data_IF_727111948088
#
_entry.id   IF_727111948088
#
_cell.length_a   1.000
_cell.length_b   1.000
_cell.length_c   1.000
_cell.angle_alpha   90.00
_cell.angle_beta   90.00
_cell.angle_gamma   90.00
#
_symmetry.space_group_name_H-M   'P 1'
#
loop_
_entity.id
_entity.type
_entity.pdbx_description
1 polymer ?
#
# COMPACT_ATOMS: atom_id res chain seq x y z
N UNK A 1 -31.78 -2.30 17.04
CA UNK A 1 -31.12 -2.49 15.90
C UNK A 1 -30.62 -4.27 15.63
N UNK A 2 -31.05 -4.32 14.62
CA UNK A 2 -30.70 -5.86 14.57
C UNK A 2 -29.81 -5.69 13.27
N UNK A 3 -28.63 -6.27 12.95
CA UNK A 3 -27.90 -6.69 12.10
C UNK A 3 -27.88 -7.86 11.25
N UNK A 4 -27.81 -8.02 10.29
CA UNK A 4 -28.29 -9.02 9.26
C UNK A 4 -27.25 -9.52 8.60
N UNK A 5 -27.12 -10.33 8.71
CA UNK A 5 -25.23 -11.08 7.69
C UNK A 5 -25.66 -11.03 6.46
N UNK A 6 -25.47 -10.75 5.31
CA UNK A 6 -25.59 -10.36 4.24
C UNK A 6 -24.44 -11.49 3.59
N UNK A 7 -25.06 -12.41 2.86
CA UNK A 7 -24.82 -13.35 2.49
C UNK A 7 -23.65 -13.94 1.13
N UNK A 8 -22.73 -12.72 1.79
CA UNK A 8 -21.61 -12.52 0.58
C UNK A 8 -20.08 -13.38 1.37
N UNK A 9 -20.71 -13.89 2.41
CA UNK A 9 -19.37 -14.09 3.42
C UNK A 9 -18.29 -13.16 3.76
N UNK A 10 -18.99 -11.72 3.82
CA UNK A 10 -18.05 -10.62 4.24
C UNK A 10 -18.73 -9.96 5.31
N UNK A 11 -17.85 -9.65 7.02
CA UNK A 11 -18.98 -9.16 7.59
C UNK A 11 -18.44 -7.23 7.29
N UNK A 12 -19.62 -7.39 6.73
CA UNK A 12 -19.71 -5.76 6.27
C UNK A 12 -20.92 -5.19 6.76
N UNK A 13 -20.81 -4.72 7.79
CA UNK A 13 -22.32 -3.29 8.32
C UNK A 13 -23.10 -2.85 7.25
N UNK A 14 -24.01 -3.60 6.70
CA UNK A 14 -24.65 -2.77 5.55
C UNK A 14 -25.31 -1.59 6.85
N UNK A 15 -25.29 -0.45 6.83
CA UNK A 15 -26.20 0.46 7.31
C UNK A 15 -27.59 1.01 6.56
N UNK A 16 -28.71 0.00 6.77
CA UNK A 16 -29.66 -0.05 5.99
C UNK A 16 -30.44 1.20 6.49
N UNK A 17 -30.35 2.75 6.26
CA UNK A 17 -31.06 3.91 6.55
C UNK A 17 -32.70 4.13 6.02
N UNK A 18 -33.27 3.86 7.31
CA UNK A 18 -34.55 4.31 7.15
C UNK A 18 -34.83 5.77 7.30
N UNK A 19 -34.80 6.31 6.43
CA UNK A 19 -35.21 8.06 6.46
C UNK A 19 -36.08 7.93 7.64
N UNK A 20 -35.37 8.08 9.08
CA UNK A 20 -36.64 8.96 9.53
C UNK A 20 -36.11 10.69 9.63
N UNK A 21 -37.54 10.88 9.03
CA UNK A 21 -37.99 13.04 9.14
C UNK A 21 -38.26 13.09 10.21
N UNK A 22 -36.44 13.67 10.49
CA UNK A 22 -36.85 14.16 11.93
C UNK A 22 -37.21 16.20 11.54
N UNK A 23 -38.52 16.45 11.58
CA UNK A 23 -39.28 17.35 12.23
C UNK A 23 -38.58 18.11 13.04
N UNK A 24 -37.90 19.26 13.01
CA UNK A 24 -37.65 20.31 14.41
C UNK A 24 -36.75 20.99 14.36
N UNK A 25 -36.47 22.40 13.32
CA UNK A 25 -35.39 23.32 13.07
C UNK A 25 -35.96 24.52 13.81
N UNK A 26 -35.70 25.42 14.69
CA UNK A 26 -35.98 26.44 15.30
C UNK A 26 -35.60 27.59 14.52
N UNK A 27 -36.44 28.22 13.87
CA UNK A 27 -36.19 29.48 12.60
C UNK A 27 -35.47 30.29 13.50
N UNK A 28 -34.40 30.81 13.24
CA UNK A 28 -33.92 32.45 13.08
C UNK A 28 -32.88 32.72 12.44
N UNK A 29 -32.69 33.27 11.32
CA UNK A 29 -31.38 34.06 10.39
C UNK A 29 -32.27 35.15 10.23
N UNK A 30 -31.48 36.16 10.65
CA UNK A 30 -32.04 37.82 10.73
C UNK A 30 -30.90 38.07 9.26
N UNK A 31 -32.74 38.11 8.52
CA UNK A 31 -32.39 38.67 6.85
C UNK A 31 -31.73 40.32 6.74
N UNK A 32 -30.92 40.20 6.24
CA UNK A 32 -30.03 41.13 5.67
C UNK A 32 -30.34 41.86 4.45
N UNK A 33 -31.11 43.06 4.24
CA UNK A 33 -31.71 43.34 2.78
C UNK A 33 -30.48 44.07 2.01
N UNK A 34 -30.29 42.91 0.76
CA UNK A 34 -29.70 43.30 -0.45
C UNK A 34 -30.68 44.09 -1.26
N UNK A 35 -30.15 45.79 -1.34
CA UNK A 35 -30.75 46.37 -2.91
C UNK A 35 -30.19 46.08 -4.00
N UNK A 36 -30.89 45.69 -4.63
CA UNK A 36 -30.02 45.39 -6.25
C UNK A 36 -30.23 47.08 -7.07
N UNK A 37 -29.24 47.44 -7.45
CA UNK A 37 -28.74 48.76 -7.69
C UNK A 37 -28.03 48.53 -8.95
N UNK A 38 -28.10 48.57 -10.60
CA UNK A 38 -27.80 49.54 -11.52
C UNK A 38 -26.78 48.42 -12.14
N UNK A 39 -27.00 48.19 -13.32
CA UNK A 39 -26.05 48.40 -14.60
C UNK A 39 -24.53 48.97 -14.40
N UNK A 40 -24.27 48.43 -14.15
CA UNK A 40 -22.27 48.92 -14.75
C UNK A 40 -21.32 47.63 -15.25
N UNK A 41 -20.90 48.24 -16.32
CA UNK A 41 -19.49 47.30 -17.21
C UNK A 41 -18.86 47.15 -16.12
N UNK A 42 -18.36 46.41 -15.38
CA UNK A 42 -16.48 45.96 -15.25
C UNK A 42 -16.07 45.49 -16.15
N UNK A 43 -14.94 46.86 -17.01
CA UNK A 43 -13.71 46.58 -17.80
C UNK A 43 -12.59 45.81 -16.81
N UNK A 44 -12.27 44.70 -17.49
CA UNK A 44 -10.62 44.08 -16.78
C UNK A 44 -9.53 44.13 -18.03
N UNK A 45 -8.97 45.23 -16.92
CA UNK A 45 -8.04 45.63 -17.86
C UNK A 45 -6.75 44.12 -17.20
N UNK A 46 -6.30 43.36 -18.53
CA UNK A 46 -4.97 42.56 -18.36
C UNK A 46 -3.86 43.19 -18.48
N UNK A 47 -2.73 43.09 -17.81
CA UNK A 47 -1.01 43.67 -18.13
C UNK A 47 -0.74 42.79 -19.11
N UNK A 48 -0.27 43.53 -19.95
CA UNK A 48 0.83 42.98 -21.36
C UNK A 48 1.82 43.05 -20.52
N UNK A 49 2.55 41.05 -20.66
CA UNK A 49 4.31 41.22 -20.77
C UNK A 49 4.92 41.15 -22.21
N UNK A 50 5.71 41.65 -22.10
CA UNK A 50 6.66 41.75 -23.50
C UNK A 50 7.72 40.96 -23.55
N UNK A 51 7.31 40.55 -25.02
CA UNK A 51 9.10 39.93 -25.71
C UNK A 51 9.75 39.02 -25.14
N UNK A 52 9.90 38.02 -26.26
CA UNK A 52 11.15 37.24 -26.82
C UNK A 52 10.72 36.20 -27.66
N UNK A 53 10.33 36.80 -28.80
CA UNK A 53 10.35 35.70 -30.27
C UNK A 53 11.64 35.87 -30.60
N UNK A 54 12.36 34.37 -31.27
CA UNK A 54 13.32 34.71 -32.06
C UNK A 54 13.08 33.58 -32.86
N UNK A 55 12.89 34.24 -34.35
CA UNK A 55 12.36 33.50 -35.25
C UNK A 55 13.52 32.79 -36.07
N UNK A 56 13.46 31.73 -36.67
CA UNK A 56 13.81 31.04 -37.68
C UNK A 56 12.79 29.93 -38.43
N UNK A 57 12.69 30.68 -39.35
CA UNK A 57 11.89 29.92 -40.67
C UNK A 57 12.76 29.30 -41.92
N UNK A 58 12.98 28.23 -42.09
CA UNK A 58 13.75 27.76 -43.55
C UNK A 58 12.93 26.57 -44.06
N UNK A 59 11.44 26.68 -44.32
CA UNK A 59 11.03 26.91 -46.05
C UNK A 59 11.58 25.01 -46.53
N UNK A 60 10.32 24.57 -46.99
CA UNK A 60 9.92 24.06 -48.11
C UNK A 60 11.05 22.98 -49.07
N UNK A 61 10.70 21.77 -49.26
CA UNK A 61 10.78 21.56 -50.27
C UNK A 61 9.93 19.46 -50.15
N UNK A 62 8.94 20.28 -51.38
CA UNK A 62 8.27 18.84 -52.02
C UNK A 62 9.20 18.37 -53.39
N UNK A 63 9.19 16.89 -53.41
CA UNK A 63 9.34 16.42 -54.32
C UNK A 63 8.79 15.58 -54.28
N UNK A 64 8.10 14.57 -54.78
CA UNK A 64 7.37 13.24 -55.32
C UNK A 64 8.39 12.52 -56.17
N UNK A 65 7.86 11.30 -56.37
CA UNK A 65 7.68 10.30 -57.77
C UNK A 65 8.24 9.04 -57.56
N UNK A 66 7.90 8.21 -57.92
CA UNK A 66 8.40 6.39 -58.67
C UNK A 66 8.99 5.59 -57.34
N UNK A 67 8.43 4.59 -57.01
CA UNK A 67 8.19 2.95 -57.37
C UNK A 67 9.15 2.24 -57.99
N UNK A 68 9.17 1.15 -57.26
CA UNK A 68 9.12 -0.29 -57.64
C UNK A 68 10.96 -1.03 -57.86
N UNK A 69 11.18 -2.50 -57.64
CA UNK A 69 11.19 -3.50 -56.34
C UNK A 69 11.84 -4.24 -56.63
N UNK A 70 12.04 -4.72 -55.39
CA UNK A 70 12.88 -6.37 -55.52
C UNK A 70 14.38 -6.62 -55.54
N UNK A 71 15.61 -7.01 -55.08
CA UNK A 71 15.95 -8.37 -55.10
C UNK A 71 16.39 -8.80 -53.77
N UNK A 72 15.64 -10.33 -53.95
CA UNK A 72 16.76 -11.37 -52.90
C UNK A 72 18.21 -10.93 -52.54
N UNK A 73 19.14 -11.54 -52.21
CA UNK A 73 19.50 -13.22 -51.65
C UNK A 73 20.69 -12.74 -50.93
N UNK A 74 21.55 -14.13 -50.15
CA UNK A 74 21.95 -13.98 -48.46
C UNK A 74 23.54 -14.07 -48.47
N UNK A 75 23.46 -14.30 -47.38
CA UNK A 75 24.98 -15.18 -46.43
C UNK A 75 26.08 -14.99 -45.83
N UNK A 76 26.68 -15.56 -45.03
CA UNK A 76 27.97 -15.88 -44.69
C UNK A 76 28.25 -14.25 -43.43
N UNK A 77 27.80 -15.50 -42.00
CA UNK A 77 28.84 -15.70 -41.08
C UNK A 77 30.08 -15.11 -41.20
N UNK A 78 30.47 -14.41 -39.68
CA UNK A 78 31.60 -15.12 -39.03
C UNK A 78 31.53 -14.39 -37.44
N UNK A 79 31.91 -15.86 -37.08
CA UNK A 79 32.32 -15.61 -35.29
C UNK A 79 33.52 -15.53 -35.27
N UNK A 80 34.35 -14.80 -34.34
CA UNK A 80 35.62 -14.43 -33.87
C UNK A 80 35.51 -14.07 -32.26
N UNK A 81 36.20 -14.83 -31.04
CA UNK A 81 36.44 -14.64 -30.29
C UNK A 81 37.68 -14.04 -29.32
N UNK A 82 37.14 -14.53 -28.05
CA UNK A 82 38.09 -13.83 -27.14
C UNK A 82 39.17 -13.65 -26.60
N UNK A 83 39.92 -13.09 -25.62
CA UNK A 83 41.25 -13.27 -25.34
C UNK A 83 41.75 -11.98 -24.80
N UNK A 84 42.65 -10.99 -23.75
CA UNK A 84 42.80 -11.61 -23.12
C UNK A 84 43.53 -10.01 -22.25
N UNK A 85 43.72 -10.73 -20.96
CA UNK A 85 44.52 -10.49 -19.88
C UNK A 85 45.25 -9.92 -19.40
N UNK A 86 45.30 -8.96 -18.12
CA UNK A 86 47.06 -8.50 -17.76
C UNK A 86 46.14 -7.47 -16.36
N UNK A 87 46.34 -8.02 -15.04
CA UNK A 87 47.35 -8.06 -13.89
C UNK A 87 48.11 -7.10 -14.18
N UNK A 88 47.92 -6.15 -12.72
CA UNK A 88 49.36 -5.73 -12.03
C UNK A 88 48.61 -5.77 -10.51
N UNK A 89 50.04 -5.63 -9.66
CA UNK A 89 49.74 -5.91 -8.53
C UNK A 89 50.53 -4.78 -7.59
N UNK A 90 50.36 -4.34 -6.64
CA UNK A 90 51.00 -3.30 -6.08
C UNK A 90 49.95 -2.96 -4.35
N UNK A 91 50.24 -3.65 -3.12
CA UNK A 91 51.01 -3.61 -2.30
C UNK A 91 51.93 -2.23 -1.66
N UNK A 92 51.51 -2.25 -0.54
CA UNK A 92 51.60 -1.54 0.11
C UNK A 92 50.40 -1.60 1.30
N UNK A 93 50.67 -2.05 2.64
CA UNK A 93 51.68 -2.39 3.83
C UNK A 93 51.32 -1.50 4.89
N UNK A 94 50.77 -1.86 6.57
CA UNK A 94 51.09 -1.46 7.72
C UNK A 94 50.73 -0.59 8.12
N UNK A 95 49.61 -0.65 9.35
CA UNK A 95 49.79 0.03 11.02
C UNK A 95 48.92 -1.28 11.34
N UNK A 96 49.48 -1.97 12.38
CA UNK A 96 48.53 -2.54 13.17
C UNK A 96 49.43 -1.74 14.85
N UNK A 97 48.22 -1.91 15.80
CA UNK A 97 48.87 -1.44 17.00
C UNK A 97 48.77 -2.57 18.25
N UNK A 98 49.74 -3.13 18.59
CA UNK A 98 50.35 -4.21 19.72
C UNK A 98 49.36 -3.56 20.76
N UNK A 99 49.90 -4.93 21.84
CA UNK A 99 49.10 -4.74 22.92
C UNK A 99 50.09 -5.05 23.74
N UNK A 100 50.42 -4.08 24.71
CA UNK A 100 50.85 -3.98 26.13
C UNK A 100 51.07 -2.77 26.84
N UNK A 101 50.50 -2.40 28.34
CA UNK A 101 50.28 -3.08 29.66
C UNK A 101 50.12 -1.96 30.56
N UNK A 102 49.61 -3.34 31.40
CA UNK A 102 49.55 -1.89 32.91
C UNK A 102 47.60 -1.79 33.11
N UNK A 103 47.27 -1.97 34.77
CA UNK A 103 47.23 -2.70 35.62
C UNK A 103 45.95 -2.66 36.30
N UNK A 104 45.70 -3.17 37.07
CA UNK A 104 44.89 -3.45 38.42
C UNK A 104 44.03 -2.13 38.35
N UNK A 105 42.53 -2.63 38.94
CA UNK A 105 41.35 -2.16 39.66
C UNK A 105 40.42 -3.40 39.07
N UNK A 106 40.53 -3.85 40.91
CA UNK A 106 39.77 -4.93 41.35
C UNK A 106 38.30 -3.92 41.52
N UNK A 107 37.07 -3.68 40.71
CA UNK A 107 35.71 -3.84 41.34
C UNK A 107 35.31 -4.67 41.18
N UNK A 108 34.93 -5.10 42.85
CA UNK A 108 34.23 -6.01 43.44
C UNK A 108 32.59 -5.88 43.11
N UNK A 109 32.21 -6.83 42.14
CA UNK A 109 30.76 -6.10 42.08
C UNK A 109 30.03 -7.34 42.32
N UNK A 110 29.19 -7.03 43.73
CA UNK A 110 27.89 -8.00 44.30
C UNK A 110 27.07 -7.59 43.81
N UNK A 111 26.41 -8.83 42.50
CA UNK A 111 25.20 -9.05 42.32
C UNK A 111 24.72 -10.60 43.10
N UNK A 112 23.58 -10.90 42.90
CA UNK A 112 23.13 -12.37 43.72
C UNK A 112 22.82 -12.87 42.68
N UNK A 113 23.50 -13.70 42.67
CA UNK A 113 23.33 -15.50 41.85
C UNK A 113 21.75 -15.46 42.09
N UNK A 114 20.69 -15.63 41.32
CA UNK A 114 19.63 -16.55 41.42
C UNK A 114 19.80 -17.78 41.07
N UNK A 115 19.55 -18.76 42.29
CA UNK A 115 19.87 -20.37 41.68
C UNK A 115 18.22 -20.60 41.06
N UNK A 116 18.03 -21.28 40.23
CA UNK A 116 17.19 -22.36 39.40
C UNK A 116 16.34 -22.99 40.80
N UNK A 117 16.62 -23.26 41.33
CA UNK A 117 16.03 -24.38 42.44
C UNK A 117 14.84 -23.20 43.64
N UNK A 118 14.65 -22.27 43.21
CA UNK A 118 13.90 -21.57 44.20
C UNK A 118 12.72 -21.49 43.92
N UNK A 119 12.44 -22.03 42.69
CA UNK A 119 10.70 -21.83 42.33
C UNK A 119 9.93 -23.26 42.94
N UNK A 120 8.97 -22.66 43.64
CA UNK A 120 7.96 -24.24 44.60
C UNK A 120 7.60 -24.89 43.07
N UNK A 121 7.28 -25.73 43.42
CA UNK A 121 5.98 -26.64 42.38
C UNK A 121 5.13 -26.29 42.49
N UNK A 122 4.37 -25.92 41.79
CA UNK A 122 2.68 -25.79 41.46
C UNK A 122 2.25 -27.37 41.64
N UNK A 123 1.44 -27.32 42.67
CA UNK A 123 0.63 -29.34 43.32
C UNK A 123 0.15 -29.24 42.19
N UNK A 124 -0.37 -30.39 41.16
CA UNK A 124 -1.26 -30.81 40.96
C UNK A 124 -2.81 -30.52 41.22
N UNK A 125 -3.66 -30.23 40.33
CA UNK A 125 -5.03 -29.84 40.24
C UNK A 125 -5.62 -31.23 38.82
N UNK A 126 -6.16 -32.08 39.78
CA UNK A 126 -6.69 -33.15 38.34
C UNK A 126 -7.77 -32.86 38.03
N UNK A 127 -8.04 -32.13 36.96
CA UNK A 127 -9.37 -32.45 35.56
C UNK A 127 -9.37 -33.65 35.13
N UNK A 128 -9.93 -34.75 35.52
CA UNK A 128 -11.02 -35.82 34.67
C UNK A 128 -12.05 -35.65 33.72
N UNK A 129 -11.39 -36.24 32.64
CA UNK A 129 -12.43 -35.92 30.86
C UNK A 129 -12.22 -35.71 29.86
N UNK A 130 -11.49 -36.70 29.50
CA UNK A 130 -11.04 -36.83 27.85
C UNK A 130 -12.21 -36.38 27.26
N UNK A 131 -11.89 -34.81 26.04
CA UNK A 131 -12.69 -34.41 24.93
C UNK A 131 -11.58 -34.21 24.13
N UNK A 132 -11.14 -34.75 22.85
CA UNK A 132 -10.70 -34.44 21.82
C UNK A 132 -10.00 -33.22 21.23
N UNK A 133 -8.69 -33.03 21.20
CA UNK A 133 -7.88 -31.70 21.14
C UNK A 133 -8.62 -30.35 20.58
N UNK A 134 -8.86 -29.36 20.96
CA UNK A 134 -9.10 -27.64 20.91
C UNK A 134 -7.82 -27.40 20.88
N UNK A 135 -6.42 -28.01 19.66
CA UNK A 135 -5.26 -27.24 19.74
C UNK A 135 -5.77 -26.16 18.69
N UNK A 136 -6.55 -25.47 18.43
CA UNK A 136 -6.68 -24.02 18.62
C UNK A 136 -7.39 -23.14 19.39
N UNK A 137 -6.50 -23.18 20.72
CA UNK A 137 -7.27 -22.54 21.81
C UNK A 137 -6.80 -20.72 21.71
N UNK A 138 -8.16 -20.31 20.79
CA UNK A 138 -7.85 -19.17 20.69
C UNK A 138 -7.19 -17.96 21.55
N UNK A 139 -6.49 -17.74 21.52
CA UNK A 139 -5.12 -17.18 22.09
C UNK A 139 -5.45 -15.84 22.38
N UNK A 140 -5.37 -15.44 23.97
CA UNK A 140 -5.86 -13.85 24.15
C UNK A 140 -5.23 -12.95 23.23
N UNK A 141 -5.74 -11.62 23.23
CA UNK A 141 -5.66 -11.08 22.53
C UNK A 141 -4.18 -10.05 22.89
N UNK A 142 -3.46 -10.39 23.97
CA UNK A 142 -2.24 -9.77 25.13
C UNK A 142 -1.23 -10.84 24.02
N UNK A 143 -1.76 -12.27 24.14
CA UNK A 143 -0.50 -13.23 23.15
C UNK A 143 -0.63 -13.01 21.58
N UNK A 144 -1.29 -12.54 21.23
CA UNK A 144 -1.42 -12.06 19.72
C UNK A 144 -0.19 -10.43 19.70
N UNK A 145 -0.47 -9.86 20.36
CA UNK A 145 0.38 -8.73 20.07
C UNK A 145 1.64 -9.09 20.60
N UNK A 146 2.10 -10.03 21.87
CA UNK A 146 3.14 -10.45 22.16
C UNK A 146 3.71 -11.11 20.93
N UNK A 147 3.18 -11.93 20.06
CA UNK A 147 3.67 -12.34 19.30
C UNK A 147 3.84 -11.61 17.73
N UNK A 148 3.49 -10.25 17.65
CA UNK A 148 3.44 -9.43 16.64
C UNK A 148 5.08 -8.32 17.05
N UNK A 149 5.09 -8.50 18.10
CA UNK A 149 6.04 -7.34 19.03
C UNK A 149 7.34 -8.14 18.76
N UNK A 150 7.31 -9.91 19.11
CA UNK A 150 8.36 -10.77 18.88
C UNK A 150 9.12 -11.03 17.21
N UNK A 151 7.83 -10.48 16.34
CA UNK A 151 7.86 -10.81 14.69
C UNK A 151 8.71 -9.42 14.17
N UNK A 152 8.07 -8.26 14.91
CA UNK A 152 8.81 -7.05 14.51
C UNK A 152 10.50 -7.11 15.43
N UNK A 153 10.44 -6.86 16.52
CA UNK A 153 11.62 -6.95 17.45
C UNK A 153 12.88 -8.01 16.94
N UNK A 154 12.41 -9.30 16.69
CA UNK A 154 13.38 -9.93 15.87
C UNK A 154 13.44 -9.78 14.43
N UNK A 155 13.04 -8.94 13.97
CA UNK A 155 13.26 -8.40 12.12
C UNK A 155 14.16 -7.39 12.19
N UNK A 156 13.94 -6.80 13.44
CA UNK A 156 14.71 -5.11 13.64
C UNK A 156 16.33 -5.74 14.18
N UNK A 157 16.17 -6.95 15.34
CA UNK A 157 17.47 -7.23 15.58
C UNK A 157 18.21 -8.30 14.88
N UNK A 158 18.12 -8.60 13.62
CA UNK A 158 18.60 -9.37 13.09
C UNK A 158 19.34 -8.68 11.92
N UNK A 159 18.36 -7.82 11.70
CA UNK A 159 18.71 -7.09 9.78
C UNK A 159 19.18 -5.62 10.05
N UNK A 160 18.81 -5.22 11.54
CA UNK A 160 19.10 -3.98 11.63
C UNK A 160 19.05 -2.72 10.83
N UNK A 161 17.38 -2.46 10.42
CA UNK A 161 16.97 -1.80 9.59
C UNK A 161 17.48 -0.29 9.88
N UNK A 162 17.73 0.44 8.76
CA UNK A 162 18.30 2.09 9.39
C UNK A 162 17.33 3.07 9.57
N UNK A 163 15.72 2.23 9.10
CA UNK A 163 14.60 2.86 9.11
C UNK A 163 13.50 2.11 8.84
N UNK A 164 12.19 2.18 9.94
CA UNK A 164 11.19 1.49 9.82
C UNK A 164 9.84 2.16 9.52
N UNK A 165 9.13 1.81 8.73
CA UNK A 165 7.91 2.63 7.92
C UNK A 165 6.96 1.53 8.32
N UNK A 166 5.66 2.45 8.67
CA UNK A 166 4.43 2.02 9.24
C UNK A 166 3.53 2.15 7.53
N UNK A 167 3.07 1.12 6.62
CA UNK A 167 2.91 1.09 5.05
C UNK A 167 1.16 1.74 5.68
N UNK A 168 0.90 2.48 5.62
CA UNK A 168 -0.31 2.94 6.00
C UNK A 168 -1.44 3.17 4.79
N UNK A 169 -2.04 2.41 4.41
CA UNK A 169 -3.15 2.39 3.50
C UNK A 169 -4.31 2.89 3.39
N UNK A 170 -4.91 3.14 4.89
CA UNK A 170 -6.46 3.43 5.47
C UNK A 170 -6.70 2.46 5.78
N UNK A 171 -6.67 1.06 5.45
CA UNK A 171 -6.88 -0.19 5.90
C UNK A 171 -7.11 -0.20 7.20
N UNK A 172 -8.07 -1.23 7.98
CA UNK A 172 -7.70 -1.52 9.91
C UNK A 172 -6.55 -2.48 9.53
N UNK A 173 -6.52 -3.30 8.77
CA UNK A 173 -5.02 -4.37 8.98
C UNK A 173 -3.77 -3.38 8.89
N UNK A 174 -3.98 -2.00 8.25
CA UNK A 174 -2.72 -1.70 7.63
C UNK A 174 -2.57 -0.54 9.12
N UNK A 175 -3.96 -0.02 9.50
CA UNK A 175 -4.41 0.56 10.96
C UNK A 175 -3.05 0.01 12.08
N UNK A 176 -3.57 -1.16 12.37
CA UNK A 176 -2.95 -2.01 13.36
C UNK A 176 -1.59 -2.05 13.24
N UNK A 177 -0.89 -2.68 11.88
CA UNK A 177 0.02 -2.49 11.80
C UNK A 177 1.10 -1.92 11.84
N UNK A 178 0.45 -0.65 11.70
CA UNK A 178 1.71 0.42 11.44
C UNK A 178 1.55 1.13 12.88
N UNK A 179 0.41 1.15 14.07
CA UNK A 179 0.26 1.70 15.16
C UNK A 179 0.94 0.26 16.35
N UNK A 180 1.19 -0.82 16.03
CA UNK A 180 2.07 -1.66 16.57
C UNK A 180 3.64 -1.65 16.27
N UNK A 181 3.47 -1.00 15.06
CA UNK A 181 4.95 -0.70 14.69
C UNK A 181 5.34 0.48 15.30
N UNK A 182 4.61 1.77 15.66
CA UNK A 182 4.55 3.21 15.97
C UNK A 182 4.84 2.85 17.78
N UNK A 183 4.68 1.60 17.99
CA UNK A 183 5.17 1.57 19.80
C UNK A 183 6.49 1.06 19.57
N UNK A 184 7.45 1.30 18.64
CA UNK A 184 8.34 0.29 19.13
C UNK A 184 9.49 2.06 18.76
N UNK A 185 10.72 2.05 19.58
CA UNK A 185 11.20 3.01 19.21
C UNK A 185 12.28 3.27 18.41
N UNK A 186 12.49 2.62 17.54
CA UNK A 186 13.00 2.29 15.75
C UNK A 186 12.01 3.05 14.66
N UNK A 187 11.12 3.27 15.23
CA UNK A 187 9.88 3.66 14.14
C UNK A 187 9.64 5.00 13.63
N UNK A 188 10.04 5.00 12.67
CA UNK A 188 10.45 6.13 11.42
C UNK A 188 9.59 6.98 11.53
N UNK A 189 8.25 6.25 10.57
CA UNK A 189 7.31 7.41 9.92
C UNK A 189 6.08 6.06 9.54
N UNK A 190 4.67 6.93 9.63
CA UNK A 190 3.99 6.23 8.46
C UNK A 190 3.99 6.12 7.01
N UNK A 191 3.75 6.05 6.26
CA UNK A 191 4.10 6.03 4.67
C UNK A 191 2.69 5.69 4.30
N UNK A 192 1.74 6.89 3.43
CA UNK A 192 0.65 6.42 2.67
C UNK A 192 1.47 6.38 0.95
N UNK A 193 1.08 5.94 -0.03
CA UNK A 193 1.05 5.89 -1.02
C UNK A 193 -0.21 6.48 -1.82
N UNK A 194 -0.10 7.39 -1.87
CA UNK A 194 -2.21 7.82 -2.67
C UNK A 194 -1.82 7.65 -4.65
N UNK A 195 -2.21 6.13 -4.97
CA UNK A 195 -2.59 6.17 -6.26
C UNK A 195 -3.33 7.01 -6.78
N UNK A 196 -3.71 8.16 -6.84
CA UNK A 196 -4.63 8.90 -7.30
C UNK A 196 -5.61 9.16 -7.67
N UNK A 197 -6.34 7.44 -7.48
CA UNK A 197 -7.67 7.21 -7.94
C UNK A 197 -8.45 6.28 -6.58
N UNK A 198 -8.05 6.65 -5.91
CA UNK A 198 -8.50 6.28 -4.09
C UNK A 198 -9.34 7.51 -3.69
N UNK A 199 -10.36 6.93 -2.88
CA UNK A 199 -11.79 7.56 -2.01
C UNK A 199 -10.42 8.79 -1.18
N UNK A 200 -11.43 9.53 -1.42
CA UNK A 200 -10.69 10.98 -0.44
C UNK A 200 -10.67 10.70 0.90
N UNK A 201 -11.96 10.17 1.10
CA UNK A 201 -12.13 9.98 2.56
C UNK A 201 -11.37 8.72 3.18
N UNK A 202 -10.88 8.34 2.65
CA UNK A 202 -9.82 7.51 2.64
C UNK A 202 -8.45 7.90 3.22
N UNK A 203 -8.13 9.00 2.08
CA UNK A 203 -6.69 9.82 2.03
C UNK A 203 -6.76 10.73 3.63
N UNK A 204 -8.30 11.33 3.85
CA UNK A 204 -8.58 12.57 5.12
C UNK A 204 -8.17 11.95 6.43
N UNK A 205 -8.54 10.02 6.46
CA UNK A 205 -8.87 9.44 7.28
C UNK A 205 -7.02 9.08 7.25
N UNK A 206 -6.46 8.81 6.90
CA UNK A 206 -5.14 8.66 6.88
C UNK A 206 -3.49 9.59 7.31
N UNK A 207 -4.40 11.30 6.65
CA UNK A 207 -3.92 12.16 7.78
C UNK A 207 -4.53 12.75 8.86
N UNK A 208 -5.56 12.20 9.45
CA UNK A 208 -6.16 12.85 10.29
C UNK A 208 -5.65 11.50 11.35
N UNK A 209 -5.75 10.72 11.35
CA UNK A 209 -4.56 9.46 12.21
C UNK A 209 -3.66 9.88 12.59
N UNK A 210 -2.70 10.02 11.26
CA UNK A 210 -1.06 10.28 11.77
C UNK A 210 -0.89 11.71 12.61
N UNK A 211 -2.06 12.42 12.42
CA UNK A 211 -1.37 13.66 13.51
C UNK A 211 -2.86 13.35 14.63
N UNK A 212 -3.66 12.70 14.58
CA UNK A 212 -3.76 12.54 16.22
C UNK A 212 -3.21 11.75 16.55
N UNK A 213 -2.29 10.66 16.14
CA UNK A 213 -1.41 9.69 16.47
C UNK A 213 0.01 10.57 16.63
N UNK A 214 0.51 11.69 16.21
CA UNK A 214 1.72 12.37 16.33
C UNK A 214 2.64 11.55 15.14
N UNK A 215 2.29 10.61 13.93
CA UNK A 215 2.94 10.13 13.46
C UNK A 215 3.46 11.02 12.27
N UNK A 216 4.71 11.29 11.82
CA UNK A 216 5.23 12.00 10.85
C UNK A 216 4.76 11.36 9.28
N UNK A 217 3.66 11.77 8.44
CA UNK A 217 3.36 10.97 7.48
C UNK A 217 4.13 11.65 6.30
N UNK A 218 4.61 10.56 5.87
CA UNK A 218 4.89 10.57 4.17
C UNK A 218 4.14 10.15 3.32
N UNK A 219 3.69 11.06 2.47
CA UNK A 219 2.56 11.24 1.18
C UNK A 219 3.62 10.68 -0.22
N UNK A 220 3.56 9.85 -0.49
CA UNK A 220 3.97 9.51 -2.22
C UNK A 220 3.11 9.51 -3.16
N UNK A 221 3.13 10.20 -3.53
CA UNK A 221 1.90 10.27 -5.23
C UNK A 221 3.02 9.47 -6.56
N UNK A 222 2.32 9.07 -7.22
CA UNK A 222 2.99 8.40 -8.54
C UNK A 222 3.31 9.06 -9.39
N UNK A 223 4.45 8.83 -10.17
CA UNK A 223 5.07 9.78 -11.31
C UNK A 223 4.18 10.30 -12.51
N UNK A 224 3.18 9.23 -12.69
CA UNK A 224 2.33 9.14 -13.28
C UNK A 224 1.06 9.06 -12.72
N UNK A 225 -0.26 9.73 -13.36
CA UNK A 225 -1.60 9.88 -12.83
C UNK A 225 -2.64 8.27 -13.16
N UNK A 226 -3.20 7.76 -11.68
CA UNK A 226 -4.18 6.73 -12.98
C UNK A 226 -4.78 6.91 -14.35
N UNK A 227 -5.05 8.36 -14.15
CA UNK A 227 -5.62 9.08 -15.32
C UNK A 227 -4.84 9.03 -16.53
N UNK A 228 -3.72 9.13 -16.65
CA UNK A 228 -2.46 9.08 -17.33
C UNK A 228 -2.34 7.64 -18.19
N UNK A 229 -2.25 6.91 -17.07
CA UNK A 229 -1.80 5.56 -17.60
C UNK A 229 -3.71 4.76 -18.45
N UNK A 230 -4.59 5.09 -18.11
CA UNK A 230 -5.94 4.98 -18.29
C UNK A 230 -5.97 5.34 -19.78
N UNK A 231 -5.44 6.64 -20.04
CA UNK A 231 -5.58 7.35 -21.67
C UNK A 231 -4.91 6.47 -22.26
N UNK A 232 -3.63 6.05 -21.62
CA UNK A 232 -2.56 5.75 -22.43
C UNK A 232 -2.63 4.17 -22.83
N UNK A 233 -3.30 3.34 -21.81
CA UNK A 233 -3.25 1.82 -21.72
C UNK A 233 -5.08 1.16 -21.88
N UNK A 234 -5.64 1.97 -21.42
CA UNK A 234 -7.24 1.71 -21.14
C UNK A 234 -7.42 1.06 -19.65
N UNK A 235 -8.27 0.97 -19.17
CA UNK A 235 -8.94 0.33 -17.98
C UNK A 235 -8.51 -1.21 -17.69
N UNK A 236 -7.95 -1.35 -16.49
CA UNK A 236 -6.94 -2.58 -16.43
C UNK A 236 -7.95 -3.88 -16.10
N UNK A 237 -7.91 -5.17 -16.58
CA UNK A 237 -8.76 -6.36 -16.08
C UNK A 237 -7.20 -6.72 -15.75
N UNK A 238 -8.14 -8.31 -14.76
CA UNK A 238 -6.74 -8.88 -13.88
C UNK A 238 -6.07 -8.97 -14.46
N UNK A 239 -5.44 -9.52 -16.10
CA UNK A 239 -4.00 -9.47 -16.29
C UNK A 239 -3.21 -8.32 -16.54
N UNK A 240 -4.14 -7.08 -16.32
CA UNK A 240 -3.21 -5.64 -15.86
C UNK A 240 -3.07 -5.52 -15.09
N UNK A 241 -3.49 -5.87 -14.14
CA UNK A 241 -3.25 -5.83 -12.36
C UNK A 241 -1.87 -5.79 -12.15
N UNK A 242 -0.78 -6.64 -12.46
CA UNK A 242 0.73 -6.27 -11.90
C UNK A 242 0.89 -4.92 -12.73
N UNK A 243 0.60 -4.80 -13.51
CA UNK A 243 1.18 -3.22 -14.33
C UNK A 243 0.82 -1.93 -13.51
N UNK A 244 -0.75 -2.10 -13.14
CA UNK A 244 -1.12 -1.09 -12.12
C UNK A 244 -0.51 -1.17 -11.09
N UNK A 245 0.19 -2.03 -10.61
CA UNK A 245 0.45 -2.64 -9.09
C UNK A 245 2.03 -1.60 -9.07
N UNK A 246 2.82 -1.81 -10.87
CA UNK A 246 4.20 -1.57 -10.65
C UNK A 246 4.20 -0.07 -10.70
N UNK A 247 3.06 0.62 -11.45
CA UNK A 247 3.25 2.33 -11.88
C UNK A 247 2.45 2.42 -10.31
N UNK A 248 1.56 2.75 -9.61
CA UNK A 248 0.81 3.16 -8.86
C UNK A 248 1.53 2.89 -7.48
N UNK A 249 2.07 1.52 -7.49
CA UNK A 249 2.34 1.17 -6.07
C UNK A 249 4.35 1.49 -5.73
N UNK A 250 4.63 0.26 -6.85
CA UNK A 250 5.86 -0.36 -6.42
C UNK A 250 6.88 0.87 -6.46
N UNK A 251 6.70 1.61 -7.60
CA UNK A 251 7.94 2.68 -7.84
C UNK A 251 7.39 4.14 -6.56
N UNK A 252 6.61 3.76 -6.02
CA UNK A 252 6.56 4.66 -4.64
C UNK A 252 7.63 4.44 -3.95
N UNK A 253 6.92 2.95 -3.53
CA UNK A 253 8.37 1.90 -2.65
C UNK A 253 9.62 2.54 -2.76
N UNK A 254 10.14 1.91 -4.14
CA UNK A 254 11.45 2.12 -4.66
C UNK A 254 11.91 3.77 -4.61
N UNK A 255 10.89 4.53 -4.47
CA UNK A 255 11.29 5.80 -4.18
C UNK A 255 11.47 6.35 -2.86
N UNK A 256 10.58 6.01 -2.04
CA UNK A 256 11.06 6.10 -0.22
C UNK A 256 12.21 5.05 -0.12
N UNK A 257 12.38 4.09 -0.53
CA UNK A 257 13.88 3.23 -0.48
C UNK A 257 14.96 4.35 -0.87
N UNK A 258 15.05 4.69 -2.04
CA UNK A 258 16.08 5.25 -2.28
C UNK A 258 16.20 6.75 -1.93
N UNK A 259 15.42 7.60 -1.50
CA UNK A 259 15.09 8.75 -0.59
C UNK A 259 15.85 8.18 0.98
N UNK A 260 15.95 7.23 1.23
CA UNK A 260 16.17 6.81 2.70
C UNK A 260 16.96 6.28 2.99
N UNK A 261 17.33 5.63 1.88
CA UNK A 261 18.68 4.33 1.95
C UNK A 261 20.05 5.10 1.55
N UNK A 262 21.07 5.39 2.60
CA UNK A 262 22.62 6.48 2.57
C UNK A 262 23.53 5.40 2.21
N UNK A 263 23.67 4.28 2.61
CA UNK A 263 24.68 2.96 2.32
C UNK A 263 23.93 1.99 1.45
N UNK A 264 25.27 1.33 0.90
CA UNK A 264 25.16 0.50 0.10
C UNK A 264 23.93 -1.05 0.95
N UNK A 265 24.46 -1.13 2.04
CA UNK A 265 24.08 -1.91 3.26
C UNK A 265 23.11 -1.67 3.83
N UNK A 266 22.51 -0.61 3.70
CA UNK A 266 21.40 -0.17 4.71
C UNK A 266 19.69 -1.20 4.80
N UNK A 267 19.26 -1.12 5.42
CA UNK A 267 17.96 -1.98 5.13
C UNK A 267 16.88 -1.22 5.65
N UNK A 268 16.21 -1.22 5.21
CA UNK A 268 14.63 -0.71 5.07
C UNK A 268 13.11 -1.12 5.59
N UNK A 269 13.18 -1.20 6.30
CA UNK A 269 11.87 -2.50 7.19
C UNK A 269 10.38 -1.13 6.84
N UNK A 270 9.98 -1.99 5.92
CA UNK A 270 8.49 -1.59 5.61
C UNK A 270 7.19 -2.52 6.53
N UNK A 271 6.65 -2.37 7.02
CA UNK A 271 5.79 -2.83 7.88
C UNK A 271 4.38 -2.62 7.01
N UNK A 272 3.96 -3.89 7.06
CA UNK A 272 2.64 -4.52 6.50
C UNK A 272 1.45 -4.75 6.89
N UNK A 273 0.12 -4.68 6.75
CA UNK A 273 -0.88 -5.36 7.63
C UNK A 273 -1.26 -6.64 6.64
N UNK A 274 -0.52 -7.17 6.38
CA UNK A 274 -0.68 -8.79 5.59
C UNK A 274 -1.46 -10.01 6.78
N UNK A 275 -2.06 -10.70 6.06
CA UNK A 275 -2.74 -11.93 7.05
C UNK A 275 -2.79 -13.07 6.76
N UNK A 276 -2.95 -14.07 7.17
CA UNK A 276 -3.07 -15.69 6.95
C UNK A 276 -4.51 -15.70 6.09
N UNK A 277 -4.85 -15.13 6.99
CA UNK A 277 -6.93 -15.35 6.35
C UNK A 277 -7.14 -14.82 5.79
N UNK A 278 -6.62 -13.67 4.94
CA UNK A 278 -7.37 -12.92 3.70
C UNK A 278 -6.39 -13.95 2.86
N UNK A 279 -4.99 -14.96 2.59
CA UNK A 279 -4.60 -15.15 1.96
C UNK A 279 -5.01 -16.71 1.55
N UNK A 280 -6.50 -17.28 1.18
CA UNK A 280 -6.62 -18.38 1.34
C UNK A 280 -6.16 -19.46 0.14
N UNK A 281 -5.23 -18.75 -0.67
CA UNK A 281 -4.54 -19.20 -1.63
C UNK A 281 -2.95 -19.73 -1.47
N UNK A 282 -2.56 -18.99 -0.21
CA UNK A 282 -0.83 -19.55 -0.17
C UNK A 282 -1.26 -20.54 1.27
N UNK A 283 -1.57 -21.55 0.78
CA UNK A 283 -1.63 -22.83 2.46
C UNK A 283 -0.22 -23.44 2.16
N UNK A 284 1.08 -22.40 1.82
CA UNK A 284 2.16 -22.40 1.55
C UNK A 284 2.83 -21.35 1.58
N UNK A 285 3.41 -20.76 2.91
CA UNK A 285 4.61 -19.71 2.75
C UNK A 285 4.04 -18.49 2.57
N UNK A 286 3.58 -18.03 3.36
CA UNK A 286 3.73 -16.32 3.61
C UNK A 286 4.68 -16.88 5.35
N UNK A 287 5.99 -15.86 4.61
CA UNK A 287 6.92 -15.63 5.48
C UNK A 287 6.51 -14.12 6.79
N UNK A 288 6.20 -14.05 7.94
CA UNK A 288 6.37 -12.45 8.68
C UNK A 288 6.99 -11.89 8.47
N UNK A 289 8.37 -12.34 7.69
CA UNK A 289 9.65 -11.42 7.37
C UNK A 289 9.93 -12.47 5.88
N UNK A 290 10.48 -10.94 5.11
CA UNK A 290 10.62 -11.44 3.48
C UNK A 290 11.72 -10.32 3.22
N UNK A 291 12.39 -10.41 2.89
CA UNK A 291 13.74 -9.40 2.49
C UNK A 291 13.62 -9.55 0.99
N UNK A 292 13.59 -8.18 0.12
CA UNK A 292 14.13 -8.18 -1.19
C UNK A 292 14.76 -6.77 -0.98
N UNK A 293 16.37 -7.84 -1.42
CA UNK A 293 17.44 -6.24 -1.48
C UNK A 293 17.74 -5.81 0.00
N UNK A 294 17.52 -4.51 -0.37
CA UNK A 294 17.46 -3.89 0.73
C UNK A 294 16.06 -3.72 1.47
N UNK A 295 14.96 -3.79 0.44
CA UNK A 295 13.45 -3.85 1.28
C UNK A 295 13.30 -5.23 2.12
N UNK A 296 13.14 -4.52 3.43
CA UNK A 296 12.64 -5.42 4.62
C UNK A 296 10.88 -5.60 5.18
N UNK A 297 10.54 -6.25 4.01
CA UNK A 297 8.69 -6.35 4.24
C UNK A 297 8.59 -7.26 5.66
N UNK A 298 7.79 -7.03 6.58
CA UNK A 298 7.27 -7.16 7.78
C UNK A 298 6.02 -7.34 8.18
N UNK A 299 5.20 -8.42 8.85
CA UNK A 299 4.25 -8.65 8.82
C UNK A 299 3.48 -8.63 10.15
N UNK A 300 3.74 -7.94 11.04
CA UNK A 300 3.32 -8.33 12.61
C UNK A 300 2.49 -8.64 12.78
N UNK A 301 0.90 -8.60 12.22
CA UNK A 301 -0.31 -9.23 12.56
C UNK A 301 -0.62 -10.31 11.22
N UNK A 302 0.09 -10.98 11.35
CA UNK A 302 0.32 -12.07 10.00
C UNK A 302 -0.57 -13.25 10.19
N UNK A 303 -0.90 -13.61 11.63
CA UNK A 303 -1.60 -14.63 12.46
C UNK A 303 -2.85 -14.02 13.13
N UNK A 304 -2.97 -12.85 12.72
CA UNK A 304 -4.51 -11.95 13.09
C UNK A 304 -6.07 -12.38 12.54
N UNK A 305 -6.76 -12.72 13.01
CA UNK A 305 -7.79 -12.48 12.22
C UNK A 305 -9.09 -11.40 12.52
N UNK A 306 -10.23 -11.30 11.99
CA UNK A 306 -10.85 -10.34 11.70
C UNK A 306 -11.03 -9.90 13.31
N UNK A 307 -11.23 -10.43 14.33
CA UNK A 307 -11.48 -10.70 15.40
C UNK A 307 -10.77 -9.94 16.30
N UNK A 308 -10.04 -10.31 16.44
CA UNK A 308 -8.53 -9.92 16.81
C UNK A 308 -8.22 -8.58 16.60
N UNK A 309 -8.36 -8.06 15.42
CA UNK A 309 -7.91 -6.37 14.87
C UNK A 309 -8.84 -5.55 15.05
N UNK A 310 -10.55 -6.15 15.27
CA UNK A 310 -11.40 -5.40 15.49
C UNK A 310 -10.88 -4.41 17.11
N UNK A 311 -11.13 -6.16 18.01
CA UNK A 311 -10.74 -5.96 19.05
C UNK A 311 -9.93 -5.46 19.91
N UNK A 312 -8.55 -5.31 18.85
CA UNK A 312 -7.24 -4.57 19.34
C UNK A 312 -7.83 -3.22 18.93
N UNK A 313 -8.43 -2.65 17.75
CA UNK A 313 -8.49 -1.46 17.24
C UNK A 313 -9.68 -0.61 18.55
N UNK A 314 -10.62 -0.92 18.91
CA UNK A 314 -11.35 -1.20 19.79
C UNK A 314 -10.75 -0.72 21.34
N UNK A 315 -9.44 -1.38 21.57
CA UNK A 315 -8.92 -1.46 23.12
C UNK A 315 -7.79 0.26 23.21
N UNK A 316 -7.41 -0.02 21.66
CA UNK A 316 -6.20 1.26 21.75
C UNK A 316 -6.94 2.64 21.05
N UNK A 317 -8.29 2.71 20.83
CA UNK A 317 -8.94 3.32 20.83
C UNK A 317 -8.90 4.12 19.26
N UNK A 318 -8.48 3.72 18.66
CA UNK A 318 -8.00 3.55 17.07
C UNK A 318 -9.44 3.82 16.51
N UNK A 319 -9.61 5.32 15.50
CA UNK A 319 -10.90 5.14 15.19
C UNK A 319 -10.51 4.14 13.48
N UNK A 320 -12.28 3.54 13.31
CA UNK A 320 -11.98 2.93 12.43
C UNK A 320 -12.12 4.07 10.86
N UNK A 321 -11.85 3.33 9.92
CA UNK A 321 -12.00 3.91 8.38
C UNK A 321 -13.42 3.73 7.90
N UNK A 322 -14.50 4.52 7.95
CA UNK A 322 -15.66 4.33 7.83
C UNK A 322 -15.94 4.05 6.17
N UNK A 323 -15.17 3.73 5.12
CA UNK A 323 -14.53 3.45 3.85
C UNK A 323 -14.82 2.08 3.95
N UNK A 324 -13.91 1.71 4.77
CA UNK A 324 -13.08 0.07 5.10
C UNK A 324 -14.77 -0.30 5.70
N UNK A 325 -15.66 0.03 6.39
CA UNK A 325 -16.60 -0.51 6.78
C UNK A 325 -17.76 -0.59 5.96
N UNK A 326 -18.22 0.32 4.75
CA UNK A 326 -18.77 0.38 3.52
C UNK A 326 -18.21 -0.46 2.43
N UNK A 327 -16.93 -0.31 2.03
CA UNK A 327 -16.62 -1.13 0.72
C UNK A 327 -15.98 -2.43 1.15
N UNK A 328 -15.38 -2.84 1.94
CA UNK A 328 -14.77 -3.94 2.71
C UNK A 328 -13.38 -4.13 2.22
N UNK A 329 -13.00 -2.39 1.93
CA UNK A 329 -11.33 -2.37 1.50
C UNK A 329 -10.75 -0.70 1.83
N UNK A 330 -10.31 -0.68 2.37
CA UNK A 330 -9.31 0.56 2.18
C UNK A 330 -9.76 1.63 1.68
N UNK A 331 -10.14 1.58 -0.12
CA UNK A 331 -10.57 2.58 -1.01
C UNK A 331 -9.29 3.48 -1.18
N UNK A 332 -7.97 2.81 -0.75
CA UNK A 332 -6.86 3.55 -1.69
C UNK A 332 -6.45 3.67 -3.33
N UNK A 333 -7.05 2.13 -3.84
CA UNK A 333 -6.70 1.76 -4.54
C UNK A 333 -8.05 1.44 -5.20
N UNK A 334 -8.71 2.48 -6.99
CA UNK A 334 -9.54 1.76 -7.13
C UNK A 334 -9.20 1.47 -8.87
N UNK A 335 -8.11 0.87 -8.72
CA UNK A 335 -7.88 0.91 -10.22
C UNK A 335 -8.98 -0.32 -10.99
N UNK A 336 -9.68 -0.69 -10.57
CA UNK A 336 -10.56 -1.31 -11.34
C UNK A 336 -10.56 -3.09 -11.75
N UNK A 337 -9.21 -3.63 -11.78
CA UNK A 337 -8.32 -4.88 -12.08
C UNK A 337 -9.41 -5.98 -11.98
N UNK A 338 -9.99 -5.98 -10.67
CA UNK A 338 -10.62 -7.43 -10.34
C UNK A 338 -11.85 -6.43 -9.50
N UNK A 339 -12.25 -5.71 -10.03
CA UNK A 339 -13.62 -5.36 -9.12
C UNK A 339 -14.69 -6.12 -10.28
N UNK A 340 -16.28 -5.71 -10.03
CA UNK A 340 -17.42 -6.23 -10.83
C UNK A 340 -17.94 -5.14 -11.64
N UNK A 341 -18.77 -5.53 -12.40
CA UNK A 341 -19.54 -4.47 -13.12
C UNK A 341 -20.07 -3.58 -11.98
N UNK A 342 -20.56 -4.24 -11.26
CA UNK A 342 -22.22 -4.21 -9.92
C UNK A 342 -21.20 -2.89 -9.02
N UNK A 343 -19.72 -3.31 -8.74
CA UNK A 343 -19.34 -2.69 -8.10
C UNK A 343 -19.28 -0.85 -7.74
N UNK A 344 -19.51 -0.37 -9.12
CA UNK A 344 -19.06 0.87 -9.61
C UNK A 344 -20.53 1.81 -9.17
N UNK A 345 -21.68 1.07 -9.27
CA UNK A 345 -22.69 1.22 -9.03
C UNK A 345 -22.95 1.41 -7.59
N UNK A 346 -22.21 0.40 -7.05
CA UNK A 346 -22.33 0.32 -5.29
C UNK A 346 -21.86 1.30 -4.76
N UNK A 347 -20.68 2.05 -5.51
CA UNK A 347 -19.65 2.53 -5.21
C UNK A 347 -20.26 4.10 -5.21
N UNK A 348 -21.19 4.07 -6.43
CA UNK A 348 -21.51 5.69 -6.84
C UNK A 348 -23.06 5.68 -5.76
N UNK A 349 -23.41 5.36 -4.94
CA UNK A 349 -24.37 4.74 -3.78
C UNK A 349 -23.58 5.67 -2.79
N UNK A 350 -22.60 4.76 -2.51
CA UNK A 350 -21.97 5.42 -0.95
C UNK A 350 -20.98 6.45 -1.28
N UNK A 351 -20.21 6.76 -2.64
CA UNK A 351 -18.96 7.85 -2.55
C UNK A 351 -19.34 8.26 -4.04
N UNK A 352 -20.64 9.20 -4.56
CA UNK A 352 -20.74 9.35 -5.66
C UNK A 352 -19.78 10.41 -6.73
N UNK A 353 -18.64 11.16 -5.55
CA UNK A 353 -17.90 12.10 -6.46
C UNK A 353 -16.75 11.15 -6.95
N UNK A 354 -16.65 9.98 -6.09
CA UNK A 354 -15.67 9.05 -6.61
C UNK A 354 -15.84 8.48 -7.93
N UNK A 355 -16.97 7.95 -8.17
CA UNK A 355 -17.80 7.42 -8.98
C UNK A 355 -18.05 8.28 -10.05
N UNK A 356 -18.27 9.65 -10.25
CA UNK A 356 -18.73 10.68 -10.70
C UNK A 356 -16.91 10.72 -11.81
N UNK A 357 -16.02 10.59 -10.43
CA UNK A 357 -14.25 10.50 -11.58
C UNK A 357 -13.82 9.22 -11.91
N UNK A 358 -14.27 8.36 -11.85
CA UNK A 358 -14.30 7.34 -12.85
C UNK A 358 -14.81 6.88 -13.58
N UNK A 359 -16.59 7.92 -13.86
CA UNK A 359 -17.69 7.52 -15.01
C UNK A 359 -16.98 8.10 -16.26
N UNK A 360 -16.43 9.88 -15.81
CA UNK A 360 -15.72 10.56 -16.67
C UNK A 360 -14.45 10.41 -17.38
N UNK A 361 -13.56 9.50 -16.46
CA UNK A 361 -12.83 8.89 -17.08
C UNK A 361 -12.81 7.64 -17.88
N UNK A 362 -14.27 6.84 -17.80
CA UNK A 362 -14.80 5.85 -19.10
C UNK A 362 -15.00 7.05 -20.38
N UNK A 363 -15.28 8.47 -20.39
CA UNK A 363 -15.85 8.75 -21.37
C UNK A 363 -14.57 9.61 -21.94
N UNK A 364 -13.50 9.62 -21.31
CA UNK A 364 -12.37 10.08 -21.93
C UNK A 364 -11.53 9.20 -22.67
N UNK A 365 -11.44 8.03 -21.94
CA UNK A 365 -10.44 6.46 -22.34
C UNK A 365 -11.74 6.24 -23.68
N UNK A 366 -13.29 5.90 -23.78
CA UNK A 366 -13.68 5.84 -25.15
C UNK A 366 -13.04 6.68 -26.00
N UNK A 367 -13.17 8.36 -25.92
CA UNK A 367 -12.65 9.40 -27.16
C UNK A 367 -11.28 9.27 -27.31
N UNK A 368 -10.04 8.44 -26.50
CA UNK A 368 -8.74 8.00 -26.70
C UNK A 368 -9.15 7.13 -27.54
N UNK A 369 -9.89 6.07 -27.84
CA UNK A 369 -9.95 4.73 -28.56
C UNK A 369 -9.10 3.71 -28.12
N UNK A 370 -9.41 3.72 -26.18
CA UNK A 370 -8.64 2.62 -25.83
C UNK A 370 -9.95 2.11 -25.06
N UNK A 371 -9.29 0.81 -24.07
CA UNK A 371 -10.43 -0.12 -23.43
C UNK A 371 -11.17 0.88 -22.01
N UNK A 372 -12.38 1.55 -22.34
CA UNK A 372 -12.65 2.24 -21.59
C UNK A 372 -13.48 2.11 -20.48
N UNK A 373 -13.88 0.80 -20.33
CA UNK A 373 -14.62 0.03 -19.60
C UNK A 373 -13.96 -0.54 -18.03
N UNK A 374 -14.06 0.30 -16.95
CA UNK A 374 -13.84 0.27 -15.48
C UNK A 374 -14.60 -1.40 -14.81
N UNK A 375 -13.97 -2.03 -13.98
CA UNK A 375 -14.31 -3.17 -13.53
C UNK A 375 -14.65 -4.24 -14.74
N UNK A 376 -14.21 -4.05 -15.93
CA UNK A 376 -14.08 -4.86 -16.91
C UNK A 376 -12.96 -5.38 -18.04
N UNK A 377 -13.37 -6.60 -18.44
CA UNK A 377 -12.15 -7.03 -19.56
C UNK A 377 -11.52 -6.36 -20.34
N UNK A 378 -10.40 -6.40 -21.15
CA UNK A 378 -9.94 -5.49 -22.26
C UNK A 378 -11.02 -6.20 -23.67
N UNK A 379 -11.08 -6.37 -24.57
CA UNK A 379 -11.64 -7.15 -25.58
C UNK A 379 -10.69 -7.60 -25.82
N UNK A 380 -10.63 -8.92 -26.20
CA UNK A 380 -9.90 -9.57 -27.11
C UNK A 380 -8.23 -10.22 -26.28
N UNK A 381 -8.33 -9.31 -25.26
CA UNK A 381 -7.01 -10.29 -24.17
C UNK A 381 -7.93 -10.93 -23.14
N UNK A 382 -7.67 -12.22 -23.37
CA UNK A 382 -7.71 -13.60 -22.59
C UNK A 382 -6.42 -13.67 -21.63
N UNK A 383 -5.83 -13.15 -20.62
CA UNK A 383 -4.89 -12.80 -20.03
C UNK A 383 -5.43 -13.93 -18.57
N UNK A 384 -4.25 -14.52 -18.06
CA UNK A 384 -4.28 -15.24 -17.43
C UNK A 384 -4.40 -13.91 -16.33
N UNK A 385 -5.13 -13.88 -15.20
CA UNK A 385 -4.58 -13.30 -14.00
C UNK A 385 -3.42 -13.32 -13.05
N UNK A 386 -2.56 -11.90 -13.34
CA UNK A 386 -1.83 -11.59 -12.36
C UNK A 386 -1.47 -11.56 -10.66
N UNK A 387 -0.16 -12.30 -10.00
CA UNK A 387 -0.11 -12.15 -9.10
C UNK A 387 0.08 -10.28 -8.16
N UNK A 388 -0.59 -9.60 -7.93
CA UNK A 388 0.10 -8.30 -7.28
C UNK A 388 1.36 -8.22 -6.39
N UNK A 389 1.59 -7.72 -5.87
CA UNK A 389 2.73 -7.25 -5.26
C UNK A 389 1.93 -6.99 -3.78
N UNK A 390 3.64 -7.11 -3.14
CA UNK A 390 3.10 -7.16 -1.59
C UNK A 390 1.75 -6.34 -0.72
N UNK A 391 1.62 -5.03 -1.70
CA UNK A 391 0.94 -4.37 -1.04
C UNK A 391 -0.75 -4.07 -1.72
N UNK A 392 -0.59 -5.42 -2.21
CA UNK A 392 -2.41 -5.65 -3.05
C UNK A 392 -2.71 -7.42 -2.28
N UNK A 393 -2.13 -7.85 -1.29
CA UNK A 393 -2.95 -8.82 -0.85
C UNK A 393 -4.30 -9.17 -0.57
N UNK A 394 -5.34 -8.62 -0.74
CA UNK A 394 -6.54 -8.30 -0.45
C UNK A 394 -7.14 -8.29 -2.05
N UNK A 395 -6.15 -7.82 -3.49
CA UNK A 395 -6.70 -8.19 -4.38
C UNK A 395 -5.83 -9.73 -5.10
N UNK A 396 -5.44 -10.12 -4.42
CA UNK A 396 -4.82 -11.57 -4.63
C UNK A 396 -5.85 -12.09 -4.06
N UNK A 397 -6.38 -12.31 -3.38
CA UNK A 397 -7.71 -12.78 -3.03
C UNK A 397 -8.61 -13.47 -3.95
N UNK A 398 -8.75 -12.14 -4.05
CA UNK A 398 -10.13 -11.57 -5.47
C UNK A 398 -9.73 -12.48 -6.33
N UNK A 399 -8.86 -12.64 -6.77
CA UNK A 399 -8.39 -13.14 -8.14
C UNK A 399 -8.61 -14.63 -7.72
N UNK A 400 -8.32 -15.21 -6.61
CA UNK A 400 -8.58 -16.53 -6.17
C UNK A 400 -10.02 -17.70 -6.38
N UNK A 401 -11.25 -16.36 -5.92
CA UNK A 401 -12.34 -16.54 -5.91
C UNK A 401 -12.73 -16.72 -7.75
N UNK A 402 -12.21 -15.60 -8.19
CA UNK A 402 -12.49 -16.34 -9.94
C UNK A 402 -12.14 -17.31 -10.72
N UNK A 403 -10.89 -17.39 -10.20
CA UNK A 403 -10.26 -18.28 -10.74
C UNK A 403 -10.86 -20.04 -10.24
N UNK A 404 -11.18 -19.80 -9.19
CA UNK A 404 -12.51 -21.06 -8.56
C UNK A 404 -13.71 -21.24 -9.37
N UNK A 405 -13.98 -20.08 -9.96
CA UNK A 405 -15.24 -20.08 -10.48
C UNK A 405 -15.59 -19.79 -11.78
N UNK A 406 -14.33 -20.35 -12.40
CA UNK A 406 -13.97 -20.16 -13.95
C UNK A 406 -13.70 -21.71 -14.22
#
# INVERSE_FOLDING_TARGET
MRATRVASGRNCLRFEGVLAVAEDVPQRLDVVDIQVVGDQALTVHLPRRSLRRSSRSTASRTRSVLSSPSVNTPLMRAKVPSANRATMSSAQRFFRPTRAGLADMTFESQAPRFRISDIAPVSHMRYSGYLISDTEAMMALDDKIAQSMEILNGAIAEHRPSHLFGLFSGGHDSLVATHLASKHPAFTRAVHINTTIGIEQTRQFVRDTSRDRQWRLLEYTPPVSYRDIVLEHGFPGPGGHRFMYTRLKERCVDRLVREHKTKWNDRIALITGVRLSESVRRMGHVEPVKRDGCQLWVAPILHWDDDDKLEYIAREGLKRNSVVDTICMSGECLCGAFAKKEELFELGEAFPETAAVILALQEEAAAAGVHAKWGTRPPGKRGKATKGGMLCSSCNQRNGLMEEAA
#
